data_IF_111646247929
#
_entry.id   IF_111646247929
#
_cell.length_a   1.000
_cell.length_b   1.000
_cell.length_c   1.000
_cell.angle_alpha   90.00
_cell.angle_beta   90.00
_cell.angle_gamma   90.00
#
_symmetry.space_group_name_H-M   'P 1'
#
loop_
_entity.id
_entity.type
_entity.pdbx_description
1 polymer ?
#
# COMPACT_ATOMS: atom_id res chain seq x y z
N UNK A 1 -0.26 24.44 23.59
CA UNK A 1 0.70 23.35 22.53
C UNK A 1 0.98 23.55 21.49
N UNK A 2 2.04 23.48 21.15
CA UNK A 2 2.68 23.98 19.80
C UNK A 2 2.06 22.88 18.69
N UNK A 3 1.05 23.52 17.56
CA UNK A 3 0.44 22.88 17.14
C UNK A 3 1.53 22.14 15.51
N UNK A 4 1.96 20.72 15.99
CA UNK A 4 2.65 19.93 15.35
C UNK A 4 1.87 19.60 13.97
N UNK A 5 1.71 20.48 12.85
CA UNK A 5 1.02 20.09 11.64
C UNK A 5 1.80 20.32 10.97
N UNK A 6 3.10 21.00 10.75
CA UNK A 6 4.09 21.53 9.85
C UNK A 6 4.90 20.21 9.35
N UNK A 7 5.44 20.18 7.93
CA UNK A 7 6.34 19.75 7.46
C UNK A 7 7.64 19.44 7.56
N UNK A 8 8.01 20.42 8.37
CA UNK A 8 9.25 20.58 8.98
C UNK A 8 9.20 19.78 10.53
N UNK A 9 8.13 19.51 10.86
CA UNK A 9 8.17 18.91 12.35
C UNK A 9 8.67 17.45 11.98
N UNK A 10 8.43 16.99 10.69
CA UNK A 10 8.98 15.61 10.51
C UNK A 10 10.26 15.52 9.99
N UNK A 11 10.54 16.29 9.70
CA UNK A 11 12.09 16.23 9.16
C UNK A 11 12.91 15.54 10.57
N UNK A 12 12.30 15.97 11.98
CA UNK A 12 13.45 15.60 12.95
C UNK A 12 12.88 14.22 13.79
N UNK A 13 13.79 13.34 13.76
CA UNK A 13 13.75 12.27 13.98
C UNK A 13 13.31 11.60 15.12
N UNK A 14 13.49 12.32 16.24
CA UNK A 14 12.99 12.24 17.41
C UNK A 14 11.61 12.72 17.18
N UNK A 15 10.53 12.73 16.19
CA UNK A 15 9.21 13.07 15.83
C UNK A 15 8.55 11.99 15.30
N UNK A 16 7.71 11.11 16.26
CA UNK A 16 6.97 10.17 15.53
C UNK A 16 6.31 10.49 14.25
N UNK A 17 5.95 9.31 13.36
CA UNK A 17 5.09 9.73 12.21
C UNK A 17 3.48 10.15 12.49
N UNK A 18 3.33 9.90 13.89
CA UNK A 18 1.84 9.73 14.07
C UNK A 18 0.96 11.29 14.31
N UNK A 19 2.36 12.31 14.12
CA UNK A 19 1.37 13.70 14.04
C UNK A 19 0.61 13.82 12.81
N UNK A 20 0.84 13.03 11.95
CA UNK A 20 0.40 13.21 10.50
C UNK A 20 -0.92 12.26 10.52
N UNK A 21 -2.46 13.15 10.13
CA UNK A 21 -3.05 12.32 9.59
C UNK A 21 -3.43 12.12 8.53
N UNK A 22 -3.24 10.49 8.17
CA UNK A 22 -3.85 10.18 6.99
C UNK A 22 -4.94 10.54 6.26
N UNK A 23 -4.55 11.50 4.97
CA UNK A 23 -5.73 11.70 4.07
C UNK A 23 -6.71 10.76 3.36
N UNK A 24 -5.83 9.88 2.51
CA UNK A 24 -6.17 8.78 1.98
C UNK A 24 -6.45 7.40 2.96
N UNK A 25 -6.47 7.24 4.23
CA UNK A 25 -6.66 5.57 4.79
C UNK A 25 -6.90 5.94 6.48
N UNK A 26 -6.93 5.13 7.07
CA UNK A 26 -6.26 5.22 8.63
C UNK A 26 -5.39 4.89 9.05
N UNK A 27 -4.74 5.13 10.73
CA UNK A 27 -3.77 4.60 10.87
C UNK A 27 -4.45 2.86 11.25
N UNK A 28 -3.43 2.62 11.55
CA UNK A 28 -3.50 0.56 11.86
C UNK A 28 -4.79 0.53 12.96
N UNK A 29 -4.50 1.47 14.11
CA UNK A 29 -4.87 1.33 14.97
C UNK A 29 -6.87 1.79 15.39
N UNK A 30 -6.91 2.29 13.97
CA UNK A 30 -8.14 2.96 13.77
C UNK A 30 -9.06 2.10 12.83
N UNK A 31 -8.18 1.31 12.17
CA UNK A 31 -8.84 0.00 11.61
C UNK A 31 -10.12 -0.74 12.13
N UNK A 32 -11.02 -1.07 10.90
CA UNK A 32 -12.22 -2.02 11.68
C UNK A 32 -11.07 -3.18 12.01
N UNK A 33 -11.56 -3.68 13.08
CA UNK A 33 -10.85 -5.07 13.49
C UNK A 33 -11.84 -6.19 13.03
N UNK A 34 -11.88 -6.50 12.20
CA UNK A 34 -12.65 -7.55 11.11
C UNK A 34 -11.57 -7.70 10.24
N UNK A 35 -11.31 -9.35 9.60
CA UNK A 35 -10.85 -9.37 8.63
C UNK A 35 -11.25 -9.04 7.35
N UNK A 36 -10.76 -8.58 6.00
CA UNK A 36 -11.92 -8.89 4.65
C UNK A 36 -10.89 -9.19 3.84
N UNK A 37 -11.55 -10.39 3.48
CA UNK A 37 -10.96 -11.04 2.06
C UNK A 37 -11.29 -10.34 1.07
N UNK A 38 -10.84 -10.43 0.16
CA UNK A 38 -10.38 -10.00 -1.17
C UNK A 38 -10.00 -11.11 -1.73
N UNK A 39 -10.69 -11.19 -2.95
CA UNK A 39 -10.50 -12.32 -4.22
C UNK A 39 -10.10 -11.63 -5.40
N UNK A 40 -8.56 -11.97 -5.88
CA UNK A 40 -8.07 -11.04 -7.36
C UNK A 40 -8.14 -12.02 -8.28
N UNK A 41 -8.81 -12.08 -9.41
CA UNK A 41 -8.60 -12.48 -10.83
C UNK A 41 -7.47 -12.17 -11.28
N UNK A 42 -6.38 -13.11 -12.26
CA UNK A 42 -5.44 -12.81 -13.10
C UNK A 42 -5.72 -13.37 -14.33
N UNK A 43 -5.56 -12.61 -15.40
CA UNK A 43 -5.36 -12.80 -16.80
C UNK A 43 -3.76 -13.20 -17.47
N UNK A 44 -3.25 -13.23 -17.77
CA UNK A 44 -1.87 -12.92 -18.48
C UNK A 44 -1.21 -12.08 -17.44
N UNK A 45 -0.82 -12.69 -16.30
CA UNK A 45 -0.60 -11.90 -15.20
C UNK A 45 -0.75 -10.45 -15.06
N UNK A 46 -1.98 -9.99 -15.39
CA UNK A 46 -2.58 -8.50 -15.11
C UNK A 46 -4.13 -8.90 -14.39
N UNK A 47 -4.26 -8.28 -13.38
CA UNK A 47 -5.35 -8.11 -12.42
C UNK A 47 -6.53 -7.89 -13.28
N UNK A 48 -7.34 -8.67 -13.60
CA UNK A 48 -8.85 -8.09 -14.68
C UNK A 48 -10.05 -8.03 -13.33
N UNK A 49 -10.12 -8.47 -12.50
CA UNK A 49 -11.37 -8.29 -11.64
C UNK A 49 -10.71 -8.65 -9.96
N UNK A 50 -11.98 -8.29 -9.36
CA UNK A 50 -11.79 -7.96 -7.55
C UNK A 50 -12.72 -8.40 -7.41
N UNK A 51 -13.22 -9.16 -6.23
CA UNK A 51 -14.23 -9.97 -6.00
C UNK A 51 -15.13 -10.12 -6.78
N UNK A 52 -15.05 -11.12 -7.74
CA UNK A 52 -15.54 -11.54 -9.01
C UNK A 52 -15.81 -10.57 -9.91
N UNK A 53 -16.07 -9.22 -9.69
CA UNK A 53 -16.40 -8.28 -10.48
C UNK A 53 -15.27 -7.59 -11.26
N UNK A 54 -15.81 -7.65 -13.05
CA UNK A 54 -14.19 -6.99 -13.61
C UNK A 54 -14.28 -5.74 -13.87
N UNK A 55 -12.95 -5.26 -13.69
CA UNK A 55 -12.29 -3.97 -13.49
C UNK A 55 -11.66 -3.46 -14.52
N UNK A 56 -11.49 -2.42 -14.70
CA UNK A 56 -10.61 -1.07 -15.94
C UNK A 56 -8.66 -1.58 -14.54
N UNK A 57 -8.04 -1.45 -15.66
CA UNK A 57 -6.69 -1.55 -14.44
C UNK A 57 -6.57 -0.35 -13.50
N UNK A 58 -7.31 0.78 -13.76
CA UNK A 58 -7.53 2.19 -13.19
C UNK A 58 -8.46 1.91 -11.83
N UNK A 59 -9.64 0.82 -12.27
CA UNK A 59 -10.71 0.58 -11.22
C UNK A 59 -10.20 -0.19 -10.38
N UNK A 60 -9.39 -1.16 -10.65
CA UNK A 60 -8.48 -2.16 -9.81
C UNK A 60 -7.73 -1.23 -9.13
N UNK A 61 -6.88 -0.34 -9.40
CA UNK A 61 -6.03 0.28 -8.41
C UNK A 61 -6.60 1.10 -7.53
N UNK A 62 -7.59 1.71 -7.90
CA UNK A 62 -8.50 3.16 -7.00
C UNK A 62 -9.58 1.69 -5.70
N UNK A 63 -9.98 1.01 -6.20
CA UNK A 63 -10.66 0.07 -5.43
C UNK A 63 -9.44 -0.67 -4.42
N UNK A 64 -8.73 -1.14 -4.69
CA UNK A 64 -7.60 -1.69 -3.87
C UNK A 64 -7.08 -0.22 -2.70
N UNK A 65 -6.51 0.75 -3.45
CA UNK A 65 -6.38 1.94 -2.59
C UNK A 65 -7.31 2.14 -1.33
N UNK A 66 -8.63 2.24 -2.04
CA UNK A 66 -9.91 2.16 -0.91
C UNK A 66 -9.74 1.19 0.52
N UNK A 67 -9.81 -0.19 -0.39
CA UNK A 67 -9.50 -1.28 0.39
C UNK A 67 -8.65 -1.19 1.58
N UNK A 68 -7.67 -1.42 1.35
CA UNK A 68 -6.25 -1.02 1.98
C UNK A 68 -6.11 0.31 3.14
N UNK A 69 -7.16 1.46 2.70
CA UNK A 69 -7.09 2.96 2.93
C UNK A 69 -7.85 2.26 4.59
N UNK A 70 -9.04 1.49 4.01
CA UNK A 70 -10.28 1.91 5.33
C UNK A 70 -8.94 0.33 6.59
N UNK A 71 -8.41 0.03 6.38
CA UNK A 71 -7.78 -0.92 6.71
C UNK A 71 -6.37 -1.16 7.21
N UNK A 72 -5.72 -0.09 7.22
CA UNK A 72 -5.00 0.80 7.01
C UNK A 72 -3.70 0.44 7.17
N UNK A 73 -3.49 0.11 5.78
CA UNK A 73 -2.53 -0.62 4.68
C UNK A 73 -1.30 0.01 4.43
N UNK A 74 -0.78 -0.12 3.79
CA UNK A 74 0.88 0.94 2.76
C UNK A 74 1.33 1.88 3.83
N UNK A 75 1.03 2.32 4.85
CA UNK A 75 2.02 3.46 5.63
C UNK A 75 2.87 3.14 5.82
N UNK A 76 4.59 3.65 5.01
CA UNK A 76 5.37 3.45 5.51
C UNK A 76 6.13 5.25 5.75
N UNK A 77 7.30 5.36 6.40
CA UNK A 77 8.00 6.17 6.61
C UNK A 77 9.38 5.76 5.89
N UNK A 78 10.02 6.79 5.34
CA UNK A 78 11.23 6.75 4.77
C UNK A 78 12.11 7.78 4.83
N UNK A 79 13.57 7.78 5.06
CA UNK A 79 14.39 8.70 4.90
C UNK A 79 15.17 8.48 3.82
N UNK A 80 14.87 9.42 2.54
CA UNK A 80 15.66 9.83 1.64
C UNK A 80 16.72 10.64 1.01
N UNK A 81 17.41 10.26 0.16
CA UNK A 81 18.49 11.42 -0.36
C UNK A 81 18.32 11.98 -1.07
N UNK A 82 17.39 13.29 -1.25
CA UNK A 82 17.37 14.64 -2.61
C UNK A 82 18.20 14.30 -3.25
N UNK A 83 18.17 14.85 -4.51
CA UNK A 83 19.12 15.05 -5.55
C UNK A 83 20.03 15.79 -5.56
N UNK A 84 19.27 17.11 -5.01
CA UNK A 84 20.36 18.83 -3.95
C UNK A 84 21.37 18.02 -3.22
N UNK A 85 21.36 16.88 -3.12
CA UNK A 85 22.22 16.35 -1.55
C UNK A 85 21.75 16.69 -0.41
N UNK A 86 20.31 17.15 0.05
CA UNK A 86 20.01 16.76 1.34
C UNK A 86 19.10 15.69 1.47
N UNK A 87 18.75 15.45 2.79
CA UNK A 87 18.23 14.06 3.51
C UNK A 87 16.83 14.76 3.74
N UNK A 88 15.66 14.07 3.13
CA UNK A 88 14.17 14.33 4.20
C UNK A 88 13.68 12.88 3.97
N UNK A 89 13.16 13.18 5.22
CA UNK A 89 11.87 12.23 5.88
C UNK A 89 10.61 12.74 5.71
N UNK A 90 9.97 11.49 4.89
CA UNK A 90 8.49 11.61 4.64
C UNK A 90 7.78 10.25 5.12
N UNK A 91 6.69 11.02 5.60
CA UNK A 91 5.83 9.57 5.49
C UNK A 91 4.97 9.80 3.92
N UNK A 92 4.98 8.31 3.81
CA UNK A 92 4.06 8.00 2.48
C UNK A 92 2.77 7.13 2.96
N UNK A 93 1.70 7.15 2.42
CA UNK A 93 0.74 6.90 2.98
C UNK A 93 -0.72 6.87 1.54
N UNK A 94 0.41 6.73 0.75
CA UNK A 94 -0.67 6.27 -0.78
C UNK A 94 -0.59 5.01 -1.25
N UNK A 95 0.80 4.57 -0.92
CA UNK A 95 1.56 3.01 -1.53
C UNK A 95 0.62 1.57 -0.81
N UNK A 96 -0.83 1.74 -1.17
CA UNK A 96 -1.42 0.50 -0.98
C UNK A 96 -1.63 0.01 -1.89
N UNK A 97 -2.21 0.35 -3.11
CA UNK A 97 -1.97 -0.83 -4.60
C UNK A 97 -0.96 -1.30 -4.50
N UNK A 98 0.25 -0.51 -4.66
CA UNK A 98 1.73 -0.80 -4.98
C UNK A 98 2.39 -1.93 -3.84
N UNK A 99 1.64 -1.79 -2.58
CA UNK A 99 2.39 -3.05 -1.95
C UNK A 99 1.61 -3.72 -2.09
N UNK A 100 0.08 -3.84 -2.25
CA UNK A 100 -0.32 -5.10 -3.02
C UNK A 100 -0.05 -6.28 -4.31
N UNK A 101 0.59 -5.14 -4.83
CA UNK A 101 0.79 -5.37 -6.39
C UNK A 101 2.26 -5.74 -6.39
N UNK A 102 2.91 -5.24 -5.63
CA UNK A 102 3.97 -5.98 -5.14
C UNK A 102 4.51 -7.21 -4.90
N UNK A 103 3.41 -7.40 -4.16
CA UNK A 103 3.48 -8.64 -3.00
C UNK A 103 3.10 -10.01 -4.10
N UNK A 104 1.98 -9.75 -4.77
CA UNK A 104 1.66 -10.42 -5.77
C UNK A 104 2.54 -10.90 -6.38
N UNK A 105 3.27 -9.75 -7.42
CA UNK A 105 4.13 -9.53 -8.58
C UNK A 105 5.09 -10.97 -8.16
N UNK A 106 6.00 -10.68 -6.71
CA UNK A 106 7.08 -11.36 -6.58
C UNK A 106 6.23 -13.10 -6.21
N UNK A 107 4.76 -13.20 -5.93
CA UNK A 107 3.94 -14.45 -5.86
C UNK A 107 3.79 -15.29 -7.10
N UNK A 108 3.64 -14.50 -7.95
CA UNK A 108 3.43 -14.40 -9.77
C UNK A 108 4.50 -14.86 -10.33
N UNK A 109 5.55 -14.48 -10.10
CA UNK A 109 6.74 -14.35 -10.57
C UNK A 109 7.80 -15.71 -9.94
N UNK A 110 7.18 -15.98 -9.02
CA UNK A 110 7.92 -17.15 -8.25
C UNK A 110 6.85 -18.17 -9.02
N UNK A 111 5.63 -18.52 -9.48
CA UNK A 111 5.26 -19.47 -9.46
C UNK A 111 5.16 -19.66 -11.02
N UNK A 112 5.72 -18.48 -11.91
CA UNK A 112 6.21 -18.94 -13.04
C UNK A 112 6.97 -19.39 -13.41
N UNK A 113 8.37 -18.91 -12.35
CA UNK A 113 10.22 -19.27 -12.10
C UNK A 113 9.86 -21.14 -11.79
N UNK A 114 9.06 -21.35 -10.95
CA UNK A 114 9.31 -22.69 -10.43
C UNK A 114 8.20 -23.84 -11.76
N UNK A 115 7.35 -23.26 -11.82
CA UNK A 115 6.67 -23.69 -13.18
C UNK A 115 5.38 -24.29 -12.74
N UNK A 116 5.16 -23.69 -11.95
CA UNK A 116 3.58 -24.11 -11.09
C UNK A 116 2.36 -22.90 -11.35
N UNK A 117 2.85 -22.14 -12.54
CA UNK A 117 1.62 -21.57 -12.96
C UNK A 117 -0.07 -21.78 -12.92
N UNK A 118 -0.10 -23.08 -12.89
CA UNK A 118 -1.65 -23.97 -13.09
C UNK A 118 -1.84 -24.71 -12.22
N UNK A 119 -0.93 -24.87 -10.75
CA UNK A 119 -1.07 -25.19 -9.51
C UNK A 119 -1.93 -24.70 -9.10
N UNK A 120 -3.40 -25.30 -8.68
CA UNK A 120 -4.39 -24.99 -7.42
C UNK A 120 -4.19 -24.58 -6.40
N UNK A 121 -3.27 -25.41 -5.87
CA UNK A 121 -2.64 -25.79 -4.08
C UNK A 121 -1.98 -24.71 -4.02
N UNK A 122 -1.36 -23.38 -4.55
CA UNK A 122 -0.82 -22.05 -4.52
C UNK A 122 -1.70 -21.05 -4.83
#
# INVERSE_FOLDING_TARGET
AEDLESAEDLESVQTPMTIVDPEMGVWPKDAPDAEELVELTFDGARCVAVNGKRLSPLEVISLANTIGGRNGLGISHALENRIIGTKSRGAVLDRRAAALFAHLSSLVSNQIYDGRWFDPAT
#
